data_IF_366642875704
#
_entry.id   IF_366642875704
#
_cell.length_a   1.000
_cell.length_b   1.000
_cell.length_c   1.000
_cell.angle_alpha   90.00
_cell.angle_beta   90.00
_cell.angle_gamma   90.00
#
_symmetry.space_group_name_H-M   'P 1'
#
loop_
_entity.id
_entity.type
_entity.pdbx_description
1 polymer ?
#
# COMPACT_ATOMS: atom_id res chain seq x y z
N UNK A 1 27.58 1.35 13.85
CA UNK A 1 27.78 1.41 12.50
C UNK A 1 26.85 1.75 12.00
N UNK A 2 26.48 2.43 10.71
CA UNK A 2 25.46 2.76 10.34
C UNK A 2 25.87 1.94 9.20
N UNK A 3 25.21 0.56 8.16
CA UNK A 3 25.54 -0.50 7.10
C UNK A 3 24.34 0.50 6.61
N UNK A 4 25.23 0.92 5.37
CA UNK A 4 24.47 1.25 4.39
C UNK A 4 24.52 0.29 3.44
N UNK A 5 22.87 -0.04 2.86
CA UNK A 5 22.70 -0.83 1.72
C UNK A 5 21.98 -0.45 0.75
N UNK A 6 22.34 -0.91 -0.60
CA UNK A 6 21.86 -0.36 -1.70
C UNK A 6 20.27 -1.05 -1.81
N UNK A 7 19.06 0.01 -2.84
CA UNK A 7 18.00 -0.40 -3.24
C UNK A 7 17.85 -0.14 -4.66
N UNK A 8 18.03 -1.06 -5.41
CA UNK A 8 18.10 -1.05 -6.91
C UNK A 8 16.77 -1.54 -7.37
N UNK A 9 16.09 -0.44 -7.75
CA UNK A 9 14.30 -1.11 -8.40
C UNK A 9 14.85 -0.91 -10.17
N UNK A 10 13.91 -1.78 -10.93
CA UNK A 10 13.71 -1.77 -11.93
C UNK A 10 12.48 -0.74 -12.66
N UNK A 11 12.70 0.28 -13.43
CA UNK A 11 11.92 1.36 -13.89
C UNK A 11 11.84 1.00 -15.43
N UNK A 12 10.49 1.46 -16.10
CA UNK A 12 11.09 1.64 -17.56
C UNK A 12 12.18 3.22 -17.99
N UNK A 13 12.92 3.49 -19.04
CA UNK A 13 13.47 4.49 -18.90
C UNK A 13 12.76 5.44 -19.33
N UNK A 14 11.38 5.76 -19.79
CA UNK A 14 10.81 6.83 -19.82
C UNK A 14 10.21 7.09 -18.44
N UNK A 15 9.71 6.35 -17.51
CA UNK A 15 9.46 7.03 -16.25
C UNK A 15 10.60 7.67 -15.22
N UNK A 16 11.90 6.88 -15.54
CA UNK A 16 12.55 7.34 -15.02
C UNK A 16 13.81 9.05 -15.51
N UNK A 17 13.51 9.08 -16.44
CA UNK A 17 13.74 10.38 -17.72
C UNK A 17 12.66 11.25 -16.94
N UNK A 18 10.99 11.19 -16.97
CA UNK A 18 10.32 11.60 -16.32
C UNK A 18 10.45 12.36 -15.07
N UNK A 19 10.60 11.45 -14.29
CA UNK A 19 10.56 11.84 -12.90
C UNK A 19 11.86 12.08 -12.67
N UNK A 20 13.17 12.02 -13.02
CA UNK A 20 14.11 13.25 -12.43
C UNK A 20 14.59 14.37 -12.64
N UNK A 21 13.57 14.98 -14.50
CA UNK A 21 13.42 16.32 -14.50
C UNK A 21 12.36 16.64 -13.83
N UNK A 22 11.16 16.17 -13.26
CA UNK A 22 10.84 16.60 -12.35
C UNK A 22 11.30 16.68 -10.96
N UNK A 23 12.14 16.53 -10.61
CA UNK A 23 12.57 16.18 -8.79
C UNK A 23 13.47 17.18 -9.19
N UNK A 24 14.63 17.35 -10.39
CA UNK A 24 15.70 17.93 -10.00
C UNK A 24 14.66 19.61 -10.30
N UNK A 25 14.09 19.87 -11.26
CA UNK A 25 13.12 21.08 -10.75
C UNK A 25 13.01 21.30 -9.20
N UNK A 26 12.73 20.61 -8.56
CA UNK A 26 12.54 20.86 -6.78
C UNK A 26 13.53 20.18 -6.31
N UNK A 27 14.97 20.69 -6.58
CA UNK A 27 16.33 20.08 -6.01
C UNK A 27 16.27 19.19 -5.43
N UNK A 28 15.51 17.82 -6.22
CA UNK A 28 15.74 16.55 -5.48
C UNK A 28 16.36 15.93 -6.23
N UNK A 29 17.19 14.92 -6.03
CA UNK A 29 17.41 13.64 -6.58
C UNK A 29 16.50 12.34 -7.04
N UNK A 30 16.85 11.74 -7.46
CA UNK A 30 15.74 10.46 -7.50
C UNK A 30 15.62 9.51 -5.96
N UNK A 31 17.59 9.66 -5.53
CA UNK A 31 17.66 8.63 -4.42
C UNK A 31 17.17 9.22 -3.61
N UNK A 32 17.05 10.63 -3.20
CA UNK A 32 16.66 11.58 -2.18
C UNK A 32 15.20 11.41 -1.95
N UNK A 33 14.32 11.69 -3.12
CA UNK A 33 13.05 11.22 -3.43
C UNK A 33 12.51 9.78 -2.63
N UNK A 34 13.42 8.61 -3.79
CA UNK A 34 13.25 7.47 -2.50
C UNK A 34 13.66 7.27 -1.22
N UNK A 35 14.33 8.12 -0.60
CA UNK A 35 14.73 8.07 0.68
C UNK A 35 13.61 8.49 1.64
N UNK A 36 13.16 9.62 1.26
CA UNK A 36 11.82 10.84 1.51
C UNK A 36 10.53 9.60 1.76
N UNK A 37 10.23 9.06 0.50
CA UNK A 37 9.37 8.10 0.41
C UNK A 37 9.13 6.66 1.63
N UNK A 38 10.66 6.14 1.50
CA UNK A 38 10.69 5.55 2.73
C UNK A 38 10.44 5.67 3.84
N UNK A 39 10.84 7.04 4.24
CA UNK A 39 11.04 7.76 5.69
C UNK A 39 9.33 8.07 5.71
N UNK A 40 8.24 8.37 4.81
CA UNK A 40 6.98 8.31 5.49
C UNK A 40 6.24 7.32 5.13
N UNK A 41 6.80 6.25 4.61
CA UNK A 41 6.29 4.90 5.12
C UNK A 41 6.11 4.53 6.65
N UNK A 42 7.46 4.73 7.15
CA UNK A 42 7.47 3.94 8.47
C UNK A 42 6.98 5.11 9.26
N UNK A 43 7.05 6.58 9.08
CA UNK A 43 6.66 7.64 9.95
C UNK A 43 4.92 6.94 9.92
N UNK A 44 4.32 6.89 8.97
CA UNK A 44 2.74 7.01 9.10
C UNK A 44 2.24 5.38 9.23
N UNK A 45 3.29 4.60 8.87
CA UNK A 45 2.76 3.13 8.72
C UNK A 45 2.11 2.68 7.90
N UNK A 46 1.71 3.38 6.51
CA UNK A 46 0.96 3.40 5.53
C UNK A 46 2.01 4.12 4.48
N UNK A 47 1.25 3.99 3.39
CA UNK A 47 1.53 4.36 2.36
C UNK A 47 1.12 5.82 2.05
N UNK A 48 1.58 6.78 1.57
CA UNK A 48 1.98 8.16 1.74
C UNK A 48 1.30 8.51 0.38
N UNK A 49 0.47 7.35 -0.27
CA UNK A 49 -0.52 8.03 -1.63
C UNK A 49 -1.57 7.65 -1.29
N UNK A 50 -2.89 7.87 -1.62
CA UNK A 50 -3.92 7.23 -1.73
C UNK A 50 -3.78 5.87 -2.31
N UNK A 51 -4.61 5.08 -1.43
CA UNK A 51 -4.31 3.09 -2.01
C UNK A 51 -5.06 3.51 -3.92
N UNK A 52 -4.79 3.41 -4.46
CA UNK A 52 -5.92 3.05 -6.03
C UNK A 52 -6.50 2.11 -5.53
N UNK A 53 -7.91 2.46 -5.81
CA UNK A 53 -8.94 1.80 -5.56
C UNK A 53 -9.06 -0.10 -5.04
N UNK A 54 -9.40 -0.26 -4.49
CA UNK A 54 -9.70 -1.56 -3.51
C UNK A 54 -9.46 -3.05 -4.78
N UNK A 55 -8.30 -3.72 -5.05
CA UNK A 55 -8.26 -4.96 -5.32
C UNK A 55 -9.10 -5.29 -5.93
N UNK A 56 -9.45 -5.96 -6.75
CA UNK A 56 -10.40 -6.89 -7.43
C UNK A 56 -11.12 -7.86 -6.70
N UNK A 57 -10.50 -8.74 -5.16
CA UNK A 57 -10.62 -9.15 -4.42
C UNK A 57 -11.78 -8.50 -3.30
N UNK A 58 -11.15 -7.27 -2.77
CA UNK A 58 -11.88 -6.49 -2.05
C UNK A 58 -13.27 -6.08 -2.42
N UNK A 59 -12.89 -5.34 -4.14
CA UNK A 59 -14.25 -5.26 -4.57
C UNK A 59 -15.28 -5.78 -4.44
N UNK A 60 -14.69 -7.24 -4.85
CA UNK A 60 -16.06 -7.75 -4.75
C UNK A 60 -16.52 -8.48 -3.53
N UNK A 61 -15.52 -9.00 -2.33
CA UNK A 61 -16.22 -8.47 -1.41
C UNK A 61 -17.37 -6.96 -0.84
N UNK A 62 -17.02 -6.21 -1.25
CA UNK A 62 -17.69 -4.64 -0.90
C UNK A 62 -19.09 -5.06 -1.64
N UNK A 63 -18.97 -5.57 -2.85
CA UNK A 63 -20.29 -5.73 -3.05
C UNK A 63 -21.14 -6.64 -3.05
N UNK A 64 -20.84 -7.88 -2.81
CA UNK A 64 -21.32 -9.11 -1.91
C UNK A 64 -21.58 -8.32 -0.51
N UNK A 65 -21.13 -7.71 0.50
CA UNK A 65 -21.83 -7.02 1.57
C UNK A 65 -22.74 -6.09 0.75
N UNK A 66 -22.78 -5.25 0.21
CA UNK A 66 -23.70 -4.21 0.26
C UNK A 66 -25.22 -5.22 -1.00
N UNK A 67 -24.77 -6.05 -1.20
CA UNK A 67 -26.12 -7.13 -1.83
C UNK A 67 -26.82 -7.91 -0.70
N UNK A 68 -26.44 -6.85 0.83
CA UNK A 68 -27.03 -8.11 1.82
C UNK A 68 -26.19 -9.82 1.63
N UNK A 69 -24.79 -10.35 1.21
CA UNK A 69 -24.31 -11.59 0.85
C UNK A 69 -23.32 -11.11 2.05
N UNK A 70 -23.75 -11.27 3.19
CA UNK A 70 -22.80 -11.62 4.57
C UNK A 70 -23.20 -13.00 5.22
N UNK A 71 -22.11 -13.66 5.93
CA UNK A 71 -22.67 -14.18 6.83
C UNK A 71 -22.80 -13.35 8.13
N UNK A 72 -24.65 -13.83 8.80
CA UNK A 72 -24.55 -13.08 9.61
C UNK A 72 -24.36 -13.94 11.43
N UNK A 73 -23.82 -13.16 12.44
CA UNK A 73 -23.86 -14.64 13.78
C UNK A 73 -24.39 -13.67 14.98
N UNK A 74 -25.11 -14.53 15.67
CA UNK A 74 -25.77 -14.50 16.74
C UNK A 74 -25.62 -13.66 17.88
N UNK A 75 -24.05 -13.47 17.84
CA UNK A 75 -23.48 -12.25 19.06
C UNK A 75 -21.85 -12.62 18.68
N UNK A 76 -21.03 -11.47 19.69
CA UNK A 76 -19.53 -11.64 18.57
C UNK A 76 -19.04 -12.85 18.95
N UNK A 77 -19.29 -13.21 20.34
CA UNK A 77 -18.63 -14.92 20.68
C UNK A 77 -18.47 -16.13 19.43
N UNK A 78 -20.10 -16.10 18.90
CA UNK A 78 -20.20 -17.46 17.83
C UNK A 78 -19.43 -16.76 16.42
N UNK A 79 -18.92 -15.19 16.53
CA UNK A 79 -18.90 -14.90 15.32
C UNK A 79 -17.20 -15.17 15.46
N UNK A 80 -16.41 -14.63 16.15
CA UNK A 80 -15.04 -15.16 16.84
C UNK A 80 -14.71 -16.34 16.43
N UNK A 81 -15.73 -17.52 17.10
CA UNK A 81 -15.55 -18.92 16.85
C UNK A 81 -15.32 -19.54 15.59
N UNK A 82 -16.42 -18.64 14.65
CA UNK A 82 -16.85 -19.06 13.32
C UNK A 82 -15.40 -18.48 12.75
N UNK A 83 -14.83 -17.56 12.90
CA UNK A 83 -13.76 -17.15 12.19
C UNK A 83 -12.32 -17.66 12.38
N UNK A 84 -12.24 -17.96 13.34
CA UNK A 84 -11.01 -19.13 13.81
C UNK A 84 -11.12 -20.36 13.76
N UNK A 85 -12.38 -20.95 13.27
CA UNK A 85 -12.49 -22.18 12.86
C UNK A 85 -12.12 -22.20 11.38
N UNK A 86 -11.98 -20.92 10.84
CA UNK A 86 -11.50 -21.34 9.17
C UNK A 86 -10.28 -21.00 8.60
N UNK A 87 -9.55 -20.27 9.69
CA UNK A 87 -7.95 -20.11 9.85
C UNK A 87 -7.58 -21.53 9.16
#
# INVERSE_FOLDING_TARGET
MASNTTLNVRIEEEIKVKASKILEASGLTASSAVRLFLLRVIEDEALPFDLPRPNAKTRRAIHAAKRGRMKKAKNSRTLVKDLLAKS
#
